data_IF_337631469259
#
_entry.id   IF_337631469259
#
_cell.length_a   1.000
_cell.length_b   1.000
_cell.length_c   1.000
_cell.angle_alpha   90.00
_cell.angle_beta   90.00
_cell.angle_gamma   90.00
#
_symmetry.space_group_name_H-M   'P 1'
#
loop_
_entity.id
_entity.type
_entity.pdbx_description
1 polymer ?
#
# COMPACT_ATOMS: atom_id res chain seq x y z
N UNK A 1 27.97 -21.86 -62.76
CA UNK A 1 28.61 -21.61 -61.22
C UNK A 1 27.22 -21.19 -60.49
N UNK A 2 26.50 -21.95 -59.91
CA UNK A 2 26.54 -21.95 -58.70
C UNK A 2 25.57 -20.90 -57.94
N UNK A 3 24.97 -21.00 -57.75
CA UNK A 3 24.54 -20.95 -55.70
C UNK A 3 23.03 -21.51 -55.72
N UNK A 4 22.00 -22.51 -55.06
CA UNK A 4 21.98 -23.01 -54.19
C UNK A 4 21.93 -22.15 -52.57
N UNK A 5 20.57 -21.48 -52.52
CA UNK A 5 20.44 -21.62 -51.55
C UNK A 5 18.64 -21.41 -51.22
N UNK A 6 18.23 -22.30 -51.46
CA UNK A 6 17.17 -22.97 -49.82
C UNK A 6 16.37 -22.45 -48.94
N UNK A 7 14.87 -22.44 -49.15
CA UNK A 7 13.91 -22.35 -48.21
C UNK A 7 14.46 -21.95 -46.54
N UNK A 8 13.87 -21.02 -45.72
CA UNK A 8 13.64 -20.81 -44.27
C UNK A 8 13.29 -19.32 -44.12
N UNK A 9 12.16 -18.79 -43.50
CA UNK A 9 11.46 -19.90 -42.94
C UNK A 9 9.90 -18.73 -43.16
N UNK A 10 8.99 -19.59 -42.98
CA UNK A 10 7.95 -19.52 -42.07
C UNK A 10 7.88 -19.42 -40.82
N UNK A 11 7.86 -18.09 -40.08
CA UNK A 11 7.32 -18.12 -38.76
C UNK A 11 5.79 -17.59 -38.44
N UNK A 12 4.95 -18.37 -37.94
CA UNK A 12 3.58 -17.75 -37.75
C UNK A 12 3.51 -16.23 -37.25
N UNK A 13 2.74 -15.61 -37.35
CA UNK A 13 2.12 -14.37 -36.37
C UNK A 13 2.17 -14.68 -35.06
N UNK A 14 2.50 -14.22 -34.28
CA UNK A 14 2.80 -14.00 -32.60
C UNK A 14 1.10 -14.66 -32.52
N UNK A 15 1.40 -15.47 -31.39
CA UNK A 15 -0.45 -15.72 -30.57
C UNK A 15 -0.51 -14.14 -30.16
N UNK A 16 -1.15 -13.22 -30.26
CA UNK A 16 -1.47 -12.24 -29.48
C UNK A 16 -1.43 -12.54 -27.95
N UNK A 17 -1.66 -11.96 -26.81
CA UNK A 17 -1.79 -12.16 -25.22
C UNK A 17 -3.33 -12.09 -25.04
N UNK A 18 -4.33 -13.28 -25.09
CA UNK A 18 -5.07 -13.33 -24.66
C UNK A 18 -5.45 -12.07 -23.53
N UNK A 19 -6.12 -11.00 -23.89
CA UNK A 19 -6.29 -9.88 -23.33
C UNK A 19 -6.83 -10.69 -21.85
N UNK A 20 -6.58 -10.75 -20.67
CA UNK A 20 -7.37 -11.10 -19.15
C UNK A 20 -8.33 -9.68 -18.93
N UNK A 21 -9.47 -10.69 -19.55
CA UNK A 21 -11.05 -9.64 -19.16
C UNK A 21 -10.33 -9.00 -17.81
N UNK A 22 -10.13 -7.62 -17.81
CA UNK A 22 -10.02 -6.52 -16.96
C UNK A 22 -11.46 -6.50 -16.09
N UNK A 23 -11.12 -7.27 -15.10
CA UNK A 23 -12.27 -7.17 -14.03
C UNK A 23 -11.85 -5.68 -13.25
N UNK A 24 -12.22 -4.41 -13.83
CA UNK A 24 -12.21 -2.87 -12.83
C UNK A 24 -13.72 -3.44 -12.23
N UNK A 25 -13.86 -4.24 -11.35
CA UNK A 25 -14.05 -4.00 -9.98
C UNK A 25 -13.10 -3.20 -9.31
N UNK A 26 -13.25 -1.51 -9.33
CA UNK A 26 -13.30 -0.15 -9.06
C UNK A 26 -13.71 -0.83 -7.46
N UNK A 27 -13.30 -1.37 -6.91
CA UNK A 27 -14.26 -1.34 -5.20
C UNK A 27 -13.43 -0.38 -4.76
N UNK A 28 -14.49 0.59 -4.90
CA UNK A 28 -13.91 2.15 -3.79
C UNK A 28 -13.50 1.42 -2.75
N UNK A 29 -11.83 0.77 -2.67
CA UNK A 29 -11.09 0.54 -1.51
C UNK A 29 -11.97 1.88 -0.41
N UNK A 30 -11.94 1.46 0.99
CA UNK A 30 -11.96 2.87 1.79
C UNK A 30 -10.51 3.42 1.72
N UNK A 31 -10.43 4.57 1.59
CA UNK A 31 -9.67 5.99 1.42
C UNK A 31 -8.83 5.38 2.59
N UNK A 32 -7.62 4.55 2.85
CA UNK A 32 -6.49 4.40 4.00
C UNK A 32 -5.87 5.59 3.64
N UNK A 33 -6.01 6.48 4.73
CA UNK A 33 -4.87 7.39 5.33
C UNK A 33 -3.60 6.65 5.62
N UNK A 34 -2.27 7.05 5.06
CA UNK A 34 -1.15 6.58 5.79
C UNK A 34 -0.10 7.91 5.92
N UNK A 35 0.40 7.69 7.16
CA UNK A 35 1.30 8.78 7.29
C UNK A 35 2.89 8.30 8.15
N UNK A 36 3.98 8.63 7.90
CA UNK A 36 5.45 8.08 8.71
C UNK A 36 5.64 9.31 10.00
N UNK A 37 5.32 8.63 10.99
CA UNK A 37 5.57 9.49 12.14
C UNK A 37 6.99 9.52 12.46
N UNK A 38 7.61 8.41 12.39
CA UNK A 38 9.48 8.61 12.86
C UNK A 38 9.84 7.74 11.66
N UNK A 39 11.16 8.31 11.03
CA UNK A 39 11.74 7.16 10.10
C UNK A 39 13.28 7.73 10.75
N UNK A 40 14.11 6.41 11.29
CA UNK A 40 15.19 5.86 11.71
C UNK A 40 15.74 5.03 11.25
N UNK A 41 16.98 4.88 11.04
CA UNK A 41 17.71 3.40 10.40
C UNK A 41 17.55 2.25 10.97
N UNK A 42 17.37 2.06 12.02
CA UNK A 42 16.92 1.34 12.83
C UNK A 42 15.12 0.94 13.21
N UNK A 43 14.56 1.79 12.92
CA UNK A 43 13.25 1.80 13.43
C UNK A 43 12.28 2.82 12.47
N UNK A 44 11.16 2.89 11.74
CA UNK A 44 9.92 3.37 11.69
C UNK A 44 8.44 2.99 12.44
N UNK A 45 7.79 4.22 12.28
CA UNK A 45 6.73 3.67 12.67
C UNK A 45 5.75 5.09 11.85
N UNK A 46 4.71 3.91 11.92
CA UNK A 46 3.55 4.28 10.42
C UNK A 46 2.40 4.62 11.53
N UNK A 47 1.55 5.36 10.72
CA UNK A 47 -0.02 5.78 11.37
C UNK A 47 -0.83 5.29 9.64
N UNK A 48 -1.83 4.50 10.41
CA UNK A 48 -3.02 4.44 9.06
C UNK A 48 -3.82 4.59 9.52
N UNK A 49 -5.21 5.19 9.02
CA UNK A 49 -6.39 5.11 9.12
C UNK A 49 -7.17 4.69 7.94
N UNK A 50 -7.64 3.60 8.58
CA UNK A 50 -8.92 2.76 7.23
C UNK A 50 -10.12 3.29 8.05
N UNK A 51 -11.22 3.87 6.54
CA UNK A 51 -12.69 4.20 7.08
C UNK A 51 -13.31 2.83 7.24
N UNK A 52 -14.04 2.70 7.84
CA UNK A 52 -14.79 1.41 7.86
C UNK A 52 -16.58 2.03 8.03
N UNK A 53 -17.76 1.10 7.76
CA UNK A 53 -19.19 1.33 8.06
C UNK A 53 -19.00 1.51 9.77
N UNK A 54 -18.62 1.32 10.60
CA UNK A 54 -18.70 1.09 11.96
C UNK A 54 -17.75 2.31 12.44
N UNK A 55 -16.78 2.97 11.84
CA UNK A 55 -15.75 4.54 12.47
C UNK A 55 -14.58 4.17 11.35
N UNK A 56 -13.59 4.48 11.93
CA UNK A 56 -12.21 5.20 11.33
C UNK A 56 -10.99 4.11 12.03
N UNK A 57 -10.52 3.04 11.75
CA UNK A 57 -9.78 2.07 11.79
C UNK A 57 -8.54 2.72 12.21
N UNK A 58 -7.67 3.21 13.28
CA UNK A 58 -6.61 3.35 13.46
C UNK A 58 -5.50 2.59 13.87
N UNK A 59 -4.62 2.26 13.11
CA UNK A 59 -3.39 1.47 13.88
C UNK A 59 -2.01 2.27 13.39
N UNK A 60 -0.73 2.09 14.70
CA UNK A 60 0.34 2.60 14.14
C UNK A 60 1.10 1.02 14.41
N UNK A 61 1.78 1.14 12.98
CA UNK A 61 2.39 0.10 12.90
C UNK A 61 4.12 0.21 12.90
N UNK A 62 5.21 -0.58 13.94
CA UNK A 62 6.25 -0.38 13.94
C UNK A 62 7.07 -1.60 13.08
N UNK A 63 8.62 -0.85 12.66
CA UNK A 63 9.00 -1.83 11.69
C UNK A 63 10.41 -1.87 11.79
N UNK A 64 11.22 -2.65 12.37
CA UNK A 64 12.72 -2.55 12.93
C UNK A 64 13.48 -3.54 11.70
N UNK A 65 14.13 -2.63 10.74
CA UNK A 65 14.78 -3.42 9.69
C UNK A 65 15.64 -4.12 10.51
N UNK A 66 16.41 -4.31 11.61
CA UNK A 66 17.84 -5.06 12.06
C UNK A 66 17.25 -5.91 13.36
N UNK A 67 16.14 -6.20 13.09
CA UNK A 67 15.59 -7.54 13.50
C UNK A 67 15.85 -8.73 12.99
N UNK A 68 15.94 -9.88 13.91
CA UNK A 68 16.16 -11.22 13.23
C UNK A 68 15.19 -11.17 12.57
N UNK A 69 13.76 -11.19 12.38
CA UNK A 69 12.60 -10.80 11.15
C UNK A 69 12.29 -9.79 11.13
N UNK A 70 12.87 -8.87 10.13
CA UNK A 70 12.01 -7.73 9.87
C UNK A 70 10.37 -8.08 9.25
N UNK A 71 9.66 -7.49 10.19
CA UNK A 71 8.22 -7.65 10.05
C UNK A 71 7.50 -6.06 10.45
N UNK A 72 6.31 -6.22 10.36
CA UNK A 72 5.52 -4.90 10.98
C UNK A 72 4.54 -5.27 11.71
N UNK A 73 5.35 -4.78 13.04
CA UNK A 73 4.38 -5.07 14.16
C UNK A 73 2.99 -3.95 14.44
N UNK A 74 1.92 -4.34 14.57
CA UNK A 74 0.88 -3.45 15.36
C UNK A 74 1.06 -2.81 16.56
N UNK A 75 1.56 -1.54 17.17
CA UNK A 75 1.73 -1.35 18.62
C UNK A 75 0.35 -0.75 19.12
N UNK A 76 -0.46 -0.29 17.87
CA UNK A 76 -1.94 0.00 18.56
C UNK A 76 -2.89 -0.20 17.39
N UNK A 77 -3.90 -0.61 17.47
CA UNK A 77 -4.88 -0.63 16.76
C UNK A 77 -6.15 -0.89 17.26
N UNK A 78 -7.16 0.35 17.33
CA UNK A 78 -8.49 0.88 17.88
C UNK A 78 -9.48 1.21 16.90
N UNK A 79 -11.16 1.24 17.27
CA UNK A 79 -11.77 1.40 15.98
C UNK A 79 -12.06 3.57 16.74
N UNK A 80 -12.01 4.21 15.95
CA UNK A 80 -12.38 5.40 16.81
C UNK A 80 -13.65 5.93 16.02
N UNK A 81 -14.65 6.68 16.46
CA UNK A 81 -15.71 7.42 15.87
C UNK A 81 -14.86 8.96 15.56
N UNK A 82 -15.75 9.73 14.74
CA UNK A 82 -15.53 10.81 14.34
C UNK A 82 -14.78 11.84 15.36
N UNK A 83 -15.61 11.92 16.34
CA UNK A 83 -15.25 12.93 17.38
C UNK A 83 -14.58 12.39 18.00
N UNK A 84 -13.65 11.19 18.25
CA UNK A 84 -12.28 11.08 18.89
C UNK A 84 -11.43 11.31 17.87
N UNK A 85 -11.47 10.74 16.70
CA UNK A 85 -10.34 11.47 15.54
C UNK A 85 -10.46 13.08 15.68
N UNK A 86 -11.57 14.23 16.01
CA UNK A 86 -11.55 15.40 16.04
C UNK A 86 -10.57 15.34 17.30
N UNK A 87 -10.90 14.72 18.43
CA UNK A 87 -10.35 15.36 19.46
C UNK A 87 -8.76 14.95 19.63
N UNK A 88 -8.27 13.97 19.12
CA UNK A 88 -6.68 13.54 18.74
C UNK A 88 -6.56 14.54 17.89
N UNK A 89 -7.17 15.30 16.71
CA UNK A 89 -6.25 16.51 16.10
C UNK A 89 -6.30 17.36 16.69
N UNK A 90 -7.67 18.11 17.72
CA UNK A 90 -7.56 19.06 18.35
C UNK A 90 -6.41 18.74 18.92
N UNK A 91 -5.87 18.45 19.74
CA UNK A 91 -4.62 17.32 20.48
C UNK A 91 -3.80 18.32 19.78
N UNK A 92 -3.55 17.44 18.82
CA UNK A 92 -2.13 17.15 17.63
C UNK A 92 -1.88 19.05 17.41
N UNK A 93 -3.08 19.70 17.07
CA UNK A 93 -2.59 21.00 16.51
C UNK A 93 -2.62 22.22 17.72
N UNK A 94 -3.16 21.76 19.25
CA UNK A 94 -2.60 22.80 20.09
C UNK A 94 -1.60 22.68 20.58
N UNK A 95 -0.97 21.36 20.09
CA UNK A 95 0.76 21.41 20.98
C UNK A 95 1.61 21.61 19.50
N UNK A 96 1.23 21.69 18.39
CA UNK A 96 2.18 22.40 17.07
C UNK A 96 1.70 23.78 16.92
N UNK A 97 0.38 24.14 17.14
CA UNK A 97 -0.01 26.05 17.12
C UNK A 97 0.27 26.70 17.88
N UNK A 98 1.48 26.33 19.76
CA UNK A 98 1.93 26.89 20.31
C UNK A 98 3.25 27.71 20.32
#
# INVERSE_FOLDING_TARGET
MNDRNQALAMLPACPQPATPTRLERTFDLPQAVQATLVSRPAYELRAEIHHTPYGHHVRFLSFVPSARRPEEQVKFQELFSADQLRALRDLIDREIGA
#
